data_IF_810659851733
#
_entry.id   IF_810659851733
#
_cell.length_a   1.000
_cell.length_b   1.000
_cell.length_c   1.000
_cell.angle_alpha   90.00
_cell.angle_beta   90.00
_cell.angle_gamma   90.00
#
_symmetry.space_group_name_H-M   'P 1'
#
loop_
_entity.id
_entity.type
_entity.pdbx_description
1 polymer ?
#
# COMPACT_ATOMS: atom_id res chain seq x y z
N UNK A 1 21.22 8.69 6.20
CA UNK A 1 20.98 8.52 5.36
C UNK A 1 19.21 8.98 4.46
N UNK A 2 19.15 8.65 3.73
CA UNK A 2 17.43 9.71 3.29
C UNK A 2 17.15 8.32 3.09
N UNK A 3 16.41 8.03 4.50
CA UNK A 3 15.07 6.56 4.52
C UNK A 3 13.27 7.14 3.83
N UNK A 4 13.74 8.58 3.80
CA UNK A 4 12.29 9.53 3.49
C UNK A 4 12.14 9.14 2.10
N UNK A 5 12.62 8.93 0.82
CA UNK A 5 12.29 8.36 -0.52
C UNK A 5 11.80 7.82 -1.07
N UNK A 6 12.64 6.59 -0.70
CA UNK A 6 11.84 5.18 -1.06
C UNK A 6 10.90 4.32 -0.19
N UNK A 7 9.34 3.69 -1.81
CA UNK A 7 8.89 2.76 -0.72
C UNK A 7 9.03 1.63 -0.39
N UNK A 8 8.39 1.41 0.69
CA UNK A 8 8.13 0.06 1.67
C UNK A 8 9.18 -1.15 0.24
N UNK A 9 9.88 -1.85 0.69
CA UNK A 9 9.87 -3.30 0.05
C UNK A 9 8.46 -3.75 -0.89
N UNK A 10 8.21 -4.44 -2.17
CA UNK A 10 7.29 -4.94 -2.26
C UNK A 10 5.69 -4.32 -2.65
N UNK A 11 6.63 -2.25 -2.43
CA UNK A 11 5.56 -1.09 -2.79
C UNK A 11 6.05 -0.54 -3.77
N UNK A 12 5.27 0.26 -4.85
CA UNK A 12 6.05 1.24 -6.01
C UNK A 12 5.17 2.53 -5.92
N UNK A 13 5.60 3.44 -6.31
CA UNK A 13 4.82 4.50 -6.48
C UNK A 13 4.31 4.67 -7.51
N UNK A 14 3.02 5.06 -7.81
CA UNK A 14 2.04 5.18 -8.74
C UNK A 14 1.30 6.65 -9.06
N UNK A 15 1.50 7.24 -10.16
CA UNK A 15 0.58 8.51 -10.23
C UNK A 15 0.78 9.41 -8.66
N UNK A 16 2.00 9.41 -8.08
CA UNK A 16 1.83 10.01 -6.52
C UNK A 16 1.39 8.96 -5.42
N UNK A 17 0.99 7.81 -6.01
CA UNK A 17 0.16 7.09 -4.93
C UNK A 17 1.20 5.80 -4.42
N UNK A 18 1.00 5.32 -3.21
CA UNK A 18 1.98 3.91 -2.93
C UNK A 18 0.83 2.81 -3.50
N UNK A 19 1.13 2.08 -3.97
CA UNK A 19 0.44 0.86 -4.56
C UNK A 19 1.16 -0.41 -4.27
N UNK A 20 0.89 -1.96 -5.19
CA UNK A 20 0.94 -2.89 -4.38
C UNK A 20 2.02 -2.64 -5.79
N UNK A 21 3.44 -3.75 -5.62
CA UNK A 21 4.18 -4.20 -6.49
C UNK A 21 3.39 -5.38 -7.16
N UNK A 22 2.60 -5.06 -8.91
CA UNK A 22 2.51 -6.70 -9.20
C UNK A 22 3.50 -7.82 -9.66
N UNK A 23 4.46 -7.52 -9.88
CA UNK A 23 5.47 -8.53 -9.65
C UNK A 23 5.86 -9.21 -8.65
N UNK A 24 6.45 -10.21 -9.18
CA UNK A 24 6.94 -11.68 -8.47
C UNK A 24 7.33 -11.09 -7.52
N UNK A 25 8.32 -10.41 -7.67
CA UNK A 25 9.54 -9.89 -6.70
C UNK A 25 8.83 -9.17 -5.22
N UNK A 26 7.77 -8.06 -6.16
CA UNK A 26 6.81 -7.46 -5.13
C UNK A 26 6.05 -8.32 -4.14
N UNK A 27 5.54 -9.49 -4.88
CA UNK A 27 4.88 -10.82 -4.31
C UNK A 27 5.94 -10.97 -3.25
N UNK A 28 6.92 -11.63 -3.28
CA UNK A 28 7.47 -12.48 -2.48
C UNK A 28 8.23 -11.56 -1.80
N UNK A 29 8.39 -10.12 -1.91
CA UNK A 29 8.74 -8.94 -0.39
C UNK A 29 7.92 -8.46 0.57
N UNK A 30 6.80 -8.81 0.29
CA UNK A 30 5.61 -9.07 1.26
C UNK A 30 5.26 -10.28 1.72
N UNK A 31 5.15 -11.43 1.41
CA UNK A 31 4.96 -12.56 1.69
C UNK A 31 3.28 -12.91 1.29
N UNK A 32 3.44 -12.17 0.04
CA UNK A 32 1.93 -12.49 -0.26
C UNK A 32 1.89 -14.03 -1.43
N UNK A 33 1.20 -14.97 0.07
CA UNK A 33 1.19 -16.15 -1.06
C UNK A 33 -0.04 -16.29 -1.87
N UNK A 34 0.30 -16.95 -3.09
CA UNK A 34 -1.04 -17.09 -4.09
C UNK A 34 -1.12 -18.83 -4.86
N UNK A 35 -2.60 -19.35 -4.44
CA UNK A 35 -2.62 -20.63 -4.64
C UNK A 35 -3.85 -20.13 -5.65
N UNK A 36 -4.03 -21.35 -6.43
CA UNK A 36 -4.82 -21.78 -7.82
C UNK A 36 -5.30 -23.13 -7.40
N UNK A 37 -7.35 -23.30 -7.65
CA UNK A 37 -7.54 -24.33 -7.40
C UNK A 37 -8.65 -24.31 -9.16
N UNK A 38 -7.90 -25.44 -9.88
CA UNK A 38 -9.00 -25.48 -10.74
C UNK A 38 -10.21 -26.47 -10.35
N UNK A 39 -11.22 -25.80 -11.19
CA UNK A 39 -13.02 -25.98 -10.47
C UNK A 39 -13.48 -27.23 -11.56
N UNK A 40 -12.60 -26.98 -12.84
CA UNK A 40 -13.44 -28.27 -14.25
C UNK A 40 -13.40 -29.19 -13.62
N UNK A 41 -14.82 -30.12 -13.79
CA UNK A 41 -15.35 -31.00 -13.65
C UNK A 41 -13.97 -32.23 -14.09
N UNK A 42 -13.53 -32.48 -15.16
CA UNK A 42 -12.59 -33.45 -15.00
C UNK A 42 -10.90 -32.87 -14.71
N UNK A 43 -10.61 -31.78 -14.37
CA UNK A 43 -9.32 -31.21 -13.90
C UNK A 43 -9.04 -30.69 -12.28
N UNK A 44 -8.86 -31.29 -10.86
CA UNK A 44 -8.77 -31.35 -10.09
C UNK A 44 -7.19 -30.66 -9.80
N UNK A 45 -6.81 -29.82 -10.41
CA UNK A 45 -5.28 -29.30 -10.57
C UNK A 45 -5.50 -28.49 -9.16
N UNK A 46 -4.44 -28.27 -8.12
CA UNK A 46 -3.89 -27.49 -7.43
C UNK A 46 -2.55 -26.83 -7.37
N UNK A 47 -2.55 -25.39 -7.69
CA UNK A 47 -0.76 -24.76 -8.48
C UNK A 47 -1.22 -23.78 -6.64
N UNK A 48 0.40 -23.95 -6.77
CA UNK A 48 0.90 -22.53 -5.68
C UNK A 48 2.22 -21.79 -6.35
N UNK A 49 1.92 -20.91 -6.19
CA UNK A 49 3.19 -20.16 -6.80
C UNK A 49 4.48 -19.89 -6.08
N UNK A 50 5.02 -20.90 -6.11
CA UNK A 50 6.50 -19.86 -5.45
C UNK A 50 7.20 -19.04 -6.32
N UNK A 51 7.26 -18.08 -5.68
CA UNK A 51 7.91 -17.00 -5.31
C UNK A 51 8.98 -17.02 -5.68
N UNK A 52 9.84 -17.66 -4.36
CA UNK A 52 11.11 -17.23 -3.88
C UNK A 52 12.03 -18.27 -5.69
N UNK A 53 11.73 -19.62 -5.61
CA UNK A 53 12.29 -20.41 -6.99
C UNK A 53 11.94 -19.07 -7.84
N UNK A 54 10.74 -18.48 -8.42
CA UNK A 54 10.48 -17.96 -9.49
C UNK A 54 11.78 -16.68 -9.79
N UNK A 55 11.65 -16.22 -8.50
CA UNK A 55 12.65 -15.20 -8.52
C UNK A 55 14.00 -15.53 -8.42
N UNK A 56 14.32 -16.80 -7.65
CA UNK A 56 15.66 -17.08 -8.31
C UNK A 56 16.33 -17.55 -9.65
N UNK A 57 15.07 -17.56 -10.56
CA UNK A 57 15.26 -18.29 -11.95
C UNK A 57 15.73 -17.09 -12.65
N UNK A 58 15.70 -15.54 -11.94
CA UNK A 58 16.02 -14.32 -12.76
C UNK A 58 14.45 -13.72 -13.09
N UNK A 59 13.46 -14.27 -13.05
CA UNK A 59 11.96 -14.27 -13.28
C UNK A 59 10.82 -13.34 -12.64
N UNK A 60 12.11 -12.44 -11.39
CA UNK A 60 11.31 -11.75 -10.79
C UNK A 60 10.26 -10.21 -11.50
N UNK A 61 10.57 -9.94 -12.56
CA UNK A 61 10.33 -8.82 -13.24
C UNK A 61 8.61 -9.23 -13.59
N UNK A 62 8.46 -10.34 -13.76
CA UNK A 62 7.26 -10.65 -14.44
C UNK A 62 5.99 -10.19 -13.70
N UNK A 63 5.00 -10.07 -14.09
CA UNK A 63 3.58 -9.65 -13.04
C UNK A 63 3.55 -10.98 -12.78
N UNK A 64 2.21 -10.68 -11.44
CA UNK A 64 1.52 -11.57 -11.04
C UNK A 64 0.49 -12.78 -11.79
N UNK A 65 -0.17 -11.95 -12.66
CA UNK A 65 -1.28 -12.38 -13.92
C UNK A 65 -0.25 -12.86 -15.33
N UNK A 66 0.41 -12.47 -15.37
CA UNK A 66 1.54 -13.32 -16.31
C UNK A 66 1.35 -14.47 -16.14
N UNK A 67 1.93 -15.01 -14.92
CA UNK A 67 2.47 -16.16 -14.49
C UNK A 67 1.14 -16.62 -14.14
N UNK A 68 0.02 -16.23 -13.37
CA UNK A 68 -1.11 -16.78 -13.28
C UNK A 68 -1.79 -17.60 -15.00
N UNK A 69 -1.69 -16.74 -16.19
CA UNK A 69 -1.89 -17.28 -17.07
C UNK A 69 -0.94 -18.30 -17.94
N UNK A 70 0.07 -18.58 -17.20
CA UNK A 70 0.75 -19.38 -17.56
C UNK A 70 1.00 -20.31 -17.20
N UNK A 71 0.27 -20.39 -16.13
CA UNK A 71 -0.17 -21.90 -15.37
C UNK A 71 -1.76 -22.14 -15.68
N UNK A 72 -2.34 -21.50 -16.25
CA UNK A 72 -3.28 -22.45 -16.97
C UNK A 72 -2.92 -23.44 -17.74
N UNK A 73 -4.23 -24.74 -17.41
CA UNK A 73 -4.14 -26.27 -18.61
C UNK A 73 -4.55 -25.22 -19.52
N UNK A 74 -3.60 -26.27 -20.19
CA UNK A 74 -3.98 -26.27 -21.98
C UNK A 74 -5.26 -26.85 -22.70
N UNK A 75 -6.42 -26.77 -22.10
CA UNK A 75 -7.56 -27.51 -22.38
C UNK A 75 -7.90 -26.91 -23.77
N UNK A 76 -8.42 -27.53 -24.43
CA UNK A 76 -9.03 -26.87 -25.27
C UNK A 76 -10.68 -26.05 -24.67
N UNK A 77 -11.57 -26.65 -23.65
CA UNK A 77 -12.46 -25.78 -23.45
C UNK A 77 -11.99 -24.84 -22.43
N UNK A 78 -10.14 -24.43 -22.41
CA UNK A 78 -10.60 -23.61 -21.42
C UNK A 78 -10.09 -23.99 -20.27
N UNK A 79 -9.54 -23.17 -19.26
CA UNK A 79 -9.23 -23.45 -17.85
C UNK A 79 -9.85 -23.01 -17.03
N UNK A 80 -10.75 -22.61 -15.88
CA UNK A 80 -11.39 -22.62 -14.91
C UNK A 80 -10.55 -22.40 -13.97
N UNK A 81 -9.36 -21.96 -13.50
CA UNK A 81 -8.74 -21.62 -12.03
C UNK A 81 -9.21 -20.53 -11.13
N UNK A 82 -9.81 -20.69 -10.04
CA UNK A 82 -9.52 -19.56 -9.35
C UNK A 82 -8.54 -19.27 -8.25
N UNK A 83 -8.12 -18.44 -8.43
CA UNK A 83 -7.02 -18.14 -7.68
C UNK A 83 -7.45 -17.16 -6.55
N UNK A 84 -6.90 -17.68 -5.31
CA UNK A 84 -7.13 -17.18 -4.08
C UNK A 84 -5.19 -16.38 -3.61
N UNK A 85 -6.10 -15.55 -3.19
CA UNK A 85 -4.79 -14.46 -2.61
C UNK A 85 -5.23 -14.17 -1.46
N UNK A 86 -3.96 -13.86 -0.79
CA UNK A 86 -4.16 -14.22 1.01
C UNK A 86 -4.38 -11.98 1.38
N UNK A 87 -5.32 -11.55 1.22
CA UNK A 87 -5.60 -9.74 1.52
C UNK A 87 -4.71 -9.56 2.74
N UNK A 88 -4.68 -10.45 3.47
CA UNK A 88 -3.71 -9.63 4.94
C UNK A 88 -2.74 -8.75 4.80
N UNK A 89 -2.04 -10.39 3.87
CA UNK A 89 -0.38 -9.82 3.85
C UNK A 89 -0.05 -9.10 2.69
N UNK A 90 -1.25 -8.49 1.91
CA UNK A 90 -0.80 -7.34 1.18
C UNK A 90 -1.04 -5.72 2.08
N UNK A 91 -1.19 -5.97 3.11
CA UNK A 91 -1.92 -4.65 4.25
C UNK A 91 -0.47 -4.15 4.26
N UNK A 92 -0.71 -3.13 4.34
CA UNK A 92 0.67 -1.61 4.85
C UNK A 92 -0.09 -1.41 6.05
N UNK A 93 0.45 -1.45 7.72
CA UNK A 93 0.35 -0.88 8.38
C UNK A 93 1.17 0.54 9.28
N UNK A 94 0.47 1.26 9.41
CA UNK A 94 0.71 3.18 10.21
C UNK A 94 2.07 3.17 10.47
N UNK A 95 2.46 1.92 11.08
CA UNK A 95 3.83 1.92 11.61
C UNK A 95 5.23 1.67 10.58
N UNK A 96 4.93 1.41 9.71
CA UNK A 96 6.01 1.16 7.99
C UNK A 96 5.72 2.69 7.70
N UNK A 97 5.12 3.77 8.05
CA UNK A 97 4.88 5.22 7.00
C UNK A 97 5.24 6.36 8.04
N UNK A 98 5.42 5.90 9.30
CA UNK A 98 6.07 6.46 10.54
C UNK A 98 7.68 7.26 10.47
N UNK A 99 7.79 8.33 10.17
CA UNK A 99 9.27 8.97 10.23
C UNK A 99 8.88 9.96 8.89
N UNK A 100 8.18 9.59 8.16
CA UNK A 100 8.18 9.91 6.59
C UNK A 100 7.41 10.88 6.76
N UNK A 101 8.09 12.04 6.68
CA UNK A 101 7.68 13.13 6.40
C UNK A 101 6.90 13.79 5.30
N UNK A 102 7.31 13.77 4.19
CA UNK A 102 6.18 14.07 3.05
C UNK A 102 5.55 13.09 2.76
N UNK A 103 4.90 11.78 3.08
CA UNK A 103 4.16 10.97 3.25
C UNK A 103 3.11 11.09 4.20
N UNK A 104 1.49 11.01 3.27
CA UNK A 104 0.56 11.50 4.06
C UNK A 104 -0.56 10.48 3.36
N UNK A 105 -1.27 10.01 4.69
CA UNK A 105 -2.81 9.36 4.41
C UNK A 105 -3.60 10.37 3.98
N UNK A 106 -4.20 9.38 2.30
CA UNK A 106 -5.34 10.73 1.70
C UNK A 106 -6.69 9.83 2.49
N UNK A 107 -7.06 11.10 2.42
CA UNK A 107 -8.43 10.21 3.09
C UNK A 107 -9.42 10.81 1.71
N UNK A 108 -10.53 10.15 0.84
CA UNK A 108 -11.37 10.37 0.29
C UNK A 108 -12.48 10.19 0.36
N UNK A 109 -13.54 11.17 0.66
CA UNK A 109 -15.15 11.24 0.58
C UNK A 109 -15.36 10.09 -0.98
N UNK A 110 -16.53 9.10 -0.64
CA UNK A 110 -16.83 8.25 -2.16
C UNK A 110 -18.43 9.41 -2.86
N UNK A 111 -18.44 10.47 -1.80
CA UNK A 111 -20.06 10.95 -2.17
C UNK A 111 -19.28 12.47 -2.59
N UNK A 112 -18.83 13.55 -2.33
CA UNK A 112 -18.22 14.54 -3.11
C UNK A 112 -16.54 14.87 -3.60
N UNK A 113 -16.19 13.33 -3.41
CA UNK A 113 -14.43 13.40 -3.70
C UNK A 113 -13.10 14.74 -2.72
N UNK A 114 -14.54 15.32 -1.81
CA UNK A 114 -13.19 15.69 -0.79
C UNK A 114 -11.92 15.21 -0.25
N UNK A 115 -10.72 15.91 -0.80
CA UNK A 115 -9.99 14.99 0.27
C UNK A 115 -9.16 15.75 1.33
N UNK A 116 -8.67 14.79 2.39
CA UNK A 116 -8.11 15.22 3.59
C UNK A 116 -6.86 14.16 3.13
N UNK A 117 -5.38 15.22 3.46
CA UNK A 117 -4.33 15.16 3.60
C UNK A 117 -3.90 14.89 5.20
N UNK A 118 -3.44 13.85 5.72
CA UNK A 118 -3.59 13.63 7.29
C UNK A 118 -1.85 12.87 7.52
N UNK A 119 -0.60 13.31 8.36
CA UNK A 119 0.72 12.75 8.51
C UNK A 119 0.10 11.09 8.94
N UNK A 120 0.85 10.17 8.91
CA UNK A 120 1.05 8.89 9.23
C UNK A 120 0.60 9.31 11.16
N UNK A 121 1.53 10.14 11.53
CA UNK A 121 1.60 10.08 12.85
C UNK A 121 0.59 10.69 13.64
N UNK A 122 -0.23 11.63 13.04
CA UNK A 122 -1.22 12.12 13.10
C UNK A 122 -2.59 11.43 13.21
N UNK A 123 -2.59 10.58 12.09
CA UNK A 123 -3.34 9.33 11.99
C UNK A 123 -3.18 8.46 13.39
N UNK A 124 -1.76 7.70 13.63
CA UNK A 124 -2.22 6.94 14.46
C UNK A 124 -2.60 7.79 16.12
N UNK A 125 -1.85 8.59 16.33
CA UNK A 125 -2.20 9.49 17.81
C UNK A 125 -4.02 10.16 17.48
N UNK A 126 -4.73 10.03 16.72
CA UNK A 126 -6.32 10.03 16.73
C UNK A 126 -6.78 8.92 16.72
N UNK A 127 -6.08 7.65 15.97
CA UNK A 127 -7.22 6.34 15.93
C UNK A 127 -6.82 5.81 17.54
N UNK A 128 -5.60 5.94 18.60
CA UNK A 128 -5.18 5.74 19.21
C UNK A 128 -6.17 6.67 20.26
N UNK A 129 -6.22 8.11 20.67
CA UNK A 129 -7.19 9.02 21.19
C UNK A 129 -8.48 8.41 21.62
N UNK A 130 -9.24 7.53 20.29
CA UNK A 130 -10.70 7.25 19.59
C UNK A 130 -10.79 5.90 20.50
N UNK A 131 -9.69 5.12 20.34
CA UNK A 131 -9.50 3.78 21.32
C UNK A 131 -9.99 2.42 19.96
N UNK A 132 -9.39 3.31 18.83
CA UNK A 132 -9.94 2.42 17.65
C UNK A 132 -8.87 1.83 16.85
N UNK A 133 -7.64 1.88 17.56
CA UNK A 133 -6.32 1.11 16.81
C UNK A 133 -5.21 2.14 17.52
N UNK A 134 -3.83 1.14 16.58
CA UNK A 134 -2.84 2.27 16.67
C UNK A 134 -1.65 1.93 15.48
N UNK A 135 -0.88 1.80 15.72
CA UNK A 135 0.48 1.64 14.63
C UNK A 135 0.30 0.77 14.10
N UNK A 136 -0.05 -0.09 14.70
CA UNK A 136 -0.21 -1.62 13.71
C UNK A 136 -1.43 -1.40 13.06
N UNK A 137 -2.49 -0.48 13.16
CA UNK A 137 -3.37 -0.43 11.97
C UNK A 137 -3.44 -0.15 10.42
N UNK A 138 -3.69 -1.15 9.74
CA UNK A 138 -4.01 -1.17 7.93
C UNK A 138 -4.56 -0.10 7.68
N UNK A 139 -3.65 0.71 6.71
CA UNK A 139 -4.46 1.58 5.18
C UNK A 139 -5.77 1.42 5.20
N UNK A 140 -6.03 -0.17 5.28
CA UNK A 140 -6.90 -0.56 4.49
C UNK A 140 -8.29 -0.71 5.70
N UNK A 141 -7.98 -1.01 6.77
CA UNK A 141 -8.70 -0.81 7.77
C UNK A 141 -9.52 0.95 7.99
N UNK A 142 -8.47 1.49 7.90
CA UNK A 142 -8.78 3.00 8.15
C UNK A 142 -10.32 3.40 7.60
N UNK A 143 -10.75 3.48 6.35
CA UNK A 143 -12.43 3.43 5.89
C UNK A 143 -13.63 2.64 6.96
N UNK A 144 -13.01 1.74 7.43
CA UNK A 144 -13.98 1.29 8.69
C UNK A 144 -14.27 2.16 10.01
N UNK A 145 -13.16 2.37 10.47
CA UNK A 145 -12.69 3.21 11.71
C UNK A 145 -12.98 4.83 11.60
N UNK A 146 -12.99 4.64 10.43
CA UNK A 146 -14.02 6.58 10.04
C UNK A 146 -15.42 7.21 10.97
N UNK A 147 -15.29 7.19 11.73
CA UNK A 147 -16.82 7.57 12.35
C UNK A 147 -17.44 8.90 12.30
N UNK A 148 -16.68 9.47 12.02
CA UNK A 148 -17.25 10.81 11.55
C UNK A 148 -17.66 11.01 10.20
N UNK A 149 -18.85 11.36 10.05
CA UNK A 149 -19.35 11.47 7.88
C UNK A 149 -18.79 12.75 7.53
N UNK A 150 -18.55 12.90 6.65
CA UNK A 150 -18.16 13.77 5.51
C UNK A 150 -19.07 15.00 5.74
N UNK A 151 -18.68 16.41 5.79
CA UNK A 151 -19.47 17.44 5.22
C UNK A 151 -20.74 17.52 4.19
N UNK A 152 -20.46 16.48 3.48
CA UNK A 152 -21.90 15.99 2.57
C UNK A 152 -22.79 15.00 2.64
N UNK A 153 -22.51 14.31 4.14
CA UNK A 153 -22.97 13.56 5.33
C UNK A 153 -23.08 12.31 4.84
N UNK A 154 -22.21 12.13 3.87
CA UNK A 154 -21.60 10.61 2.87
C UNK A 154 -20.66 9.91 4.26
N UNK A 155 -20.55 8.83 4.67
CA UNK A 155 -19.91 7.97 5.94
C UNK A 155 -18.78 7.06 4.68
N UNK A 156 -18.89 6.79 3.71
CA UNK A 156 -18.08 6.09 2.63
C UNK A 156 -16.57 6.78 2.37
N UNK A 157 -15.30 6.34 2.95
CA UNK A 157 -14.54 6.67 2.79
C UNK A 157 -13.58 5.83 1.85
N UNK A 158 -12.55 6.54 0.96
CA UNK A 158 -11.37 5.81 0.57
C UNK A 158 -9.98 6.36 1.25
N UNK A 159 -9.31 5.83 1.42
CA UNK A 159 -7.95 5.78 2.19
C UNK A 159 -7.10 5.05 1.25
N UNK A 160 -5.81 5.56 0.95
CA UNK A 160 -4.73 5.24 -0.16
C UNK A 160 -3.32 6.48 1.16
N UNK A 161 -2.58 6.33 0.37
CA UNK A 161 -0.89 6.51 0.84
C UNK A 161 -0.70 7.56 -0.46
N UNK A 162 -0.71 8.65 -0.23
CA UNK A 162 -0.01 9.73 -0.67
C UNK A 162 1.82 9.57 -0.82
N UNK A 163 2.45 9.76 -1.84
CA UNK A 163 3.68 9.36 -1.76
C UNK A 163 4.34 10.19 -2.33
N UNK A 164 5.33 11.11 -2.41
CA UNK A 164 5.76 12.38 -3.46
C UNK A 164 6.47 11.71 -4.71
N UNK A 165 6.44 11.35 -5.40
CA UNK A 165 7.59 10.79 -6.06
C UNK A 165 9.02 11.95 -6.98
N UNK A 166 9.86 11.59 -6.18
CA UNK A 166 11.07 12.36 -6.13
C UNK A 166 11.37 12.71 -7.71
N UNK A 167 11.11 12.03 -8.67
CA UNK A 167 11.69 11.98 -10.39
C UNK A 167 10.81 12.62 -11.01
N UNK A 168 9.58 13.08 -10.14
CA UNK A 168 8.66 14.65 -10.71
C UNK A 168 8.69 15.75 -10.25
N UNK A 169 8.74 16.79 -10.71
CA UNK A 169 8.56 18.13 -10.31
C UNK A 169 7.69 18.43 -8.91
N UNK A 170 6.71 18.22 -9.22
CA UNK A 170 5.40 17.88 -7.94
C UNK A 170 6.11 17.31 -6.37
N UNK A 171 6.65 16.21 -6.68
CA UNK A 171 7.14 15.46 -5.94
C UNK A 171 8.43 15.61 -5.35
N UNK A 172 9.38 16.36 -6.15
CA UNK A 172 10.72 17.38 -5.05
C UNK A 172 10.00 18.18 -4.86
N UNK A 173 9.08 19.41 -5.12
CA UNK A 173 8.89 20.55 -4.33
C UNK A 173 8.09 19.99 -2.80
N UNK A 174 7.56 19.18 -3.12
CA UNK A 174 6.94 18.50 -1.58
C UNK A 174 7.51 17.89 -0.65
N UNK A 175 8.64 17.04 -0.72
CA UNK A 175 9.59 16.77 -0.20
C UNK A 175 10.27 18.10 0.15
N UNK A 176 11.04 18.76 -0.80
CA UNK A 176 11.73 19.97 -0.19
C UNK A 176 10.71 20.92 1.19
N UNK A 177 9.40 21.21 0.91
CA UNK A 177 8.74 21.66 1.14
C UNK A 177 8.49 21.39 2.97
N UNK A 178 8.16 20.23 2.65
CA UNK A 178 7.90 19.47 3.94
C UNK A 178 9.25 19.17 5.09
N UNK A 179 10.19 18.99 4.55
CA UNK A 179 12.15 18.99 5.07
C UNK A 179 12.06 20.11 5.49
N UNK A 180 11.75 21.25 4.51
CA UNK A 180 11.82 22.76 5.19
C UNK A 180 11.41 23.47 6.19
N UNK A 181 10.22 22.76 6.63
CA UNK A 181 8.99 22.95 7.76
C UNK A 181 9.90 22.02 9.22
N UNK A 182 10.78 20.74 8.75
CA UNK A 182 11.06 20.57 9.95
C UNK A 182 12.48 21.15 10.14
N UNK A 183 13.29 21.54 9.41
CA UNK A 183 14.81 22.40 9.76
C UNK A 183 14.31 23.63 10.52
N UNK A 184 13.21 24.44 9.74
CA UNK A 184 12.59 25.63 10.95
C UNK A 184 12.21 25.05 12.41
N UNK A 185 11.77 23.97 12.08
CA UNK A 185 11.23 23.85 13.61
C UNK A 185 12.49 23.43 14.42
N UNK A 186 13.57 22.77 14.16
CA UNK A 186 14.66 22.27 14.74
C UNK A 186 15.39 23.58 15.03
N UNK A 187 15.43 24.87 14.53
CA UNK A 187 16.06 25.81 14.82
C UNK A 187 15.55 26.56 15.91
N UNK A 188 14.28 26.52 16.44
CA UNK A 188 13.30 26.85 17.37
C UNK A 188 13.14 26.44 18.85
N UNK A 189 14.14 25.08 19.23
CA UNK A 189 14.58 24.90 20.09
C UNK A 189 14.70 26.60 21.08
N UNK A 190 13.78 26.28 22.15
CA UNK A 190 14.43 27.60 23.09
C UNK A 190 15.76 27.51 23.99
N UNK A 191 17.03 28.13 23.56
CA UNK A 191 18.19 28.53 24.37
C UNK A 191 16.84 28.90 26.11
N UNK A 192 16.94 27.88 26.90
CA UNK A 192 16.50 28.40 28.05
C UNK A 192 17.91 29.29 28.83
N UNK A 193 16.82 30.23 29.15
CA UNK A 193 17.70 31.34 30.06
C UNK A 193 17.75 30.96 31.79
#
# INVERSE_FOLDING_TARGET
MRRDLKPPIGWKIIAGTLALDRTISGYLARDHDVRGRCYQRDCRRNCHIDHARIVERGLGALTIEQVKTAMRCARLEGCGIEWLENPNRATLSLVVLRGRVAVKVRIICRGCATVSLISPETMIARLKAEGLGDESTTIAAIPGLLRKGCACGKTAWEVNVAWPDPNTYGGRSTIEREMRKLNIGRLREPTDF
#
